data_IF_186150946234
#
_entry.id   IF_186150946234
#
_cell.length_a   1.000
_cell.length_b   1.000
_cell.length_c   1.000
_cell.angle_alpha   90.00
_cell.angle_beta   90.00
_cell.angle_gamma   90.00
#
_symmetry.space_group_name_H-M   'P 1'
#
loop_
_entity.id
_entity.type
_entity.pdbx_description
1 polymer ?
#
# COMPACT_ATOMS: atom_id res chain seq x y z
N UNK A 1 -0.62 19.87 7.79
CA UNK A 1 -0.66 20.33 7.27
C UNK A 1 -2.38 20.58 6.73
N UNK A 2 -3.00 21.00 5.92
CA UNK A 2 -4.25 20.92 4.52
C UNK A 2 -3.59 20.16 3.23
N UNK A 3 -4.43 18.84 3.35
CA UNK A 3 -3.95 18.89 1.58
C UNK A 3 -4.81 19.31 0.49
N UNK A 4 -4.16 19.26 -0.61
CA UNK A 4 -4.76 19.88 -1.95
C UNK A 4 -5.13 18.38 -2.31
N UNK A 5 -6.90 18.19 -2.48
CA UNK A 5 -7.62 17.61 -3.12
C UNK A 5 -8.20 17.70 -4.57
N UNK A 6 -7.71 16.69 -5.32
CA UNK A 6 -7.15 16.96 -6.65
C UNK A 6 -8.60 16.00 -7.56
N UNK A 7 -9.43 16.10 -8.46
CA UNK A 7 -9.99 15.13 -9.18
C UNK A 7 -9.14 13.92 -9.85
N UNK A 8 -7.93 14.17 -10.13
CA UNK A 8 -7.06 13.13 -11.20
C UNK A 8 -6.50 12.58 -9.95
N UNK A 9 -5.68 11.52 -10.57
CA UNK A 9 -4.68 10.39 -9.73
C UNK A 9 -3.80 10.55 -9.66
N UNK A 10 -3.15 11.92 -9.60
CA UNK A 10 -1.96 12.53 -8.77
C UNK A 10 -1.98 12.62 -7.67
N UNK A 11 -1.01 11.43 -6.94
CA UNK A 11 -0.93 11.50 -5.48
C UNK A 11 0.69 11.44 -5.04
N UNK A 12 1.30 12.88 -3.93
CA UNK A 12 2.81 13.01 -3.70
C UNK A 12 2.42 13.34 -2.57
N UNK A 13 2.99 13.10 -1.33
CA UNK A 13 3.33 13.35 0.04
C UNK A 13 4.42 13.77 0.24
N UNK A 14 4.78 15.13 0.77
CA UNK A 14 6.47 15.30 1.31
C UNK A 14 6.37 15.38 3.09
N UNK A 15 7.58 14.69 3.55
CA UNK A 15 7.21 14.92 4.67
C UNK A 15 6.10 14.26 5.59
N UNK A 16 5.93 12.76 5.30
CA UNK A 16 4.44 11.85 6.06
C UNK A 16 5.45 11.29 7.32
N UNK A 17 4.81 12.07 8.63
CA UNK A 17 4.91 10.86 9.50
C UNK A 17 4.22 10.25 10.39
N UNK A 18 4.23 9.44 10.84
CA UNK A 18 3.42 8.24 11.80
C UNK A 18 3.13 9.26 12.98
N UNK A 19 1.75 9.61 13.44
CA UNK A 19 1.44 10.77 14.48
C UNK A 19 1.65 9.94 15.98
N UNK A 20 1.96 8.92 15.90
CA UNK A 20 1.56 7.94 17.37
C UNK A 20 3.02 7.30 17.21
N UNK A 21 4.29 7.71 16.57
CA UNK A 21 5.69 7.05 16.66
C UNK A 21 6.45 8.20 17.17
N UNK A 22 7.13 7.90 18.88
CA UNK A 22 8.31 9.15 18.69
C UNK A 22 8.76 9.04 17.86
N UNK A 23 9.60 10.21 17.60
CA UNK A 23 10.99 10.63 17.05
C UNK A 23 10.66 10.27 15.32
N UNK A 24 9.66 9.51 14.33
CA UNK A 24 9.71 9.13 13.46
C UNK A 24 9.97 9.88 12.43
N UNK A 25 11.24 9.92 11.53
CA UNK A 25 11.57 9.66 10.44
C UNK A 25 10.83 10.31 9.09
N UNK A 26 11.05 11.20 8.83
CA UNK A 26 9.78 11.99 7.34
C UNK A 26 9.95 11.34 6.32
N UNK A 27 9.27 10.56 5.44
CA UNK A 27 9.01 10.21 4.95
C UNK A 27 8.24 10.97 3.55
N UNK A 28 8.67 11.15 2.69
CA UNK A 28 8.34 11.54 1.28
C UNK A 28 8.24 10.93 -0.14
N UNK A 29 7.27 10.51 -0.91
CA UNK A 29 6.48 9.77 -1.34
C UNK A 29 5.80 10.31 -2.65
N UNK A 30 5.75 9.47 -3.94
CA UNK A 30 4.99 10.76 -5.05
C UNK A 30 4.42 8.30 -5.61
N UNK A 31 3.31 8.61 -6.46
CA UNK A 31 2.61 8.17 -7.76
C UNK A 31 3.56 8.69 -8.67
N UNK A 32 5.09 7.93 -9.10
CA UNK A 32 5.56 8.26 -10.33
C UNK A 32 5.53 8.01 -11.57
N UNK A 33 4.43 6.86 -11.55
CA UNK A 33 3.99 6.04 -12.98
C UNK A 33 2.81 5.21 -12.52
N UNK A 34 2.15 4.92 -13.76
CA UNK A 34 0.89 3.59 -13.20
C UNK A 34 0.47 3.67 -11.90
N UNK A 35 -0.15 2.37 -11.22
CA UNK A 35 -1.32 2.58 -10.21
C UNK A 35 -1.16 1.60 -9.59
N UNK A 36 0.24 0.64 -9.09
CA UNK A 36 0.68 -0.20 -8.23
C UNK A 36 2.40 0.82 -7.79
N UNK A 37 2.31 0.79 -6.03
CA UNK A 37 3.59 1.45 -5.99
C UNK A 37 3.89 0.20 -4.75
N UNK A 38 5.29 -0.61 -4.83
CA UNK A 38 5.56 -1.27 -4.61
C UNK A 38 7.02 -0.93 -3.57
N UNK A 39 6.83 -1.06 -2.39
CA UNK A 39 7.44 -0.35 -1.41
C UNK A 39 8.32 -1.86 -0.99
N UNK A 40 9.88 -1.82 -1.09
CA UNK A 40 10.76 -2.64 -0.88
C UNK A 40 11.82 -1.87 0.38
N UNK A 41 12.52 -3.45 0.92
CA UNK A 41 13.80 -2.85 1.77
C UNK A 41 13.70 -4.34 2.47
N UNK A 42 14.66 -3.71 3.59
CA UNK A 42 14.99 -4.78 4.75
C UNK A 42 13.46 -4.81 5.69
N UNK A 43 13.59 -6.00 6.41
CA UNK A 43 12.80 -6.10 7.74
C UNK A 43 13.23 -4.88 8.58
N UNK A 44 12.47 -4.53 9.12
CA UNK A 44 12.47 -3.19 10.24
C UNK A 44 12.54 -1.40 9.58
N UNK A 45 12.65 -1.43 8.19
CA UNK A 45 13.12 -0.56 7.17
C UNK A 45 11.61 0.47 7.40
N UNK A 46 10.64 0.61 8.34
CA UNK A 46 9.45 1.01 8.09
C UNK A 46 8.23 1.32 7.55
N UNK A 47 8.77 -0.10 6.39
CA UNK A 47 7.62 -0.17 5.55
C UNK A 47 6.33 -0.07 5.44
N UNK A 48 5.75 -0.60 6.91
CA UNK A 48 4.57 -1.14 7.53
C UNK A 48 3.79 0.04 8.20
N UNK A 49 4.94 0.77 8.74
CA UNK A 49 4.63 2.04 9.56
C UNK A 49 4.69 3.45 8.53
N UNK A 50 5.42 3.57 7.40
CA UNK A 50 5.34 4.27 6.24
C UNK A 50 3.72 4.20 5.93
N UNK A 51 3.28 2.83 5.40
CA UNK A 51 2.02 2.86 4.71
C UNK A 51 0.72 3.15 5.56
N UNK A 52 0.84 2.54 7.12
CA UNK A 52 0.25 3.31 7.99
C UNK A 52 0.31 4.34 7.71
N UNK A 53 1.29 5.55 8.12
CA UNK A 53 1.22 6.60 8.35
C UNK A 53 0.92 7.34 6.53
N UNK A 54 0.86 7.04 5.44
CA UNK A 54 0.22 7.55 4.06
C UNK A 54 -1.33 6.95 4.47
N UNK A 55 -1.70 5.85 4.72
CA UNK A 55 -2.89 5.45 4.76
C UNK A 55 -3.79 6.83 5.52
N UNK A 56 -3.27 6.58 6.95
CA UNK A 56 -4.28 7.49 8.07
C UNK A 56 -3.98 9.22 6.98
N UNK A 57 -3.12 9.73 6.77
CA UNK A 57 -3.23 11.02 6.03
C UNK A 57 -4.13 11.01 5.13
N UNK A 58 -3.88 10.24 4.09
CA UNK A 58 -5.52 9.81 3.19
C UNK A 58 -6.99 10.20 3.78
N UNK A 59 -6.82 9.20 4.32
CA UNK A 59 -8.30 8.56 5.83
C UNK A 59 -8.81 10.45 6.27
N UNK A 60 -7.88 11.07 6.95
CA UNK A 60 -7.74 12.58 7.35
C UNK A 60 -8.06 13.47 6.47
N UNK A 61 -7.31 13.38 5.78
CA UNK A 61 -7.51 14.35 3.95
C UNK A 61 -8.98 14.41 3.57
N UNK A 62 -9.44 12.93 3.52
CA UNK A 62 -11.14 13.04 3.23
C UNK A 62 -11.99 13.14 4.07
N UNK A 63 -11.39 13.32 5.57
CA UNK A 63 -12.31 14.09 6.31
C UNK A 63 -12.01 15.74 6.43
N UNK A 64 -11.50 16.57 5.39
CA UNK A 64 -11.39 17.89 5.74
C UNK A 64 -10.45 17.98 6.72
N UNK A 65 -9.91 17.04 7.37
CA UNK A 65 -8.66 17.43 8.60
C UNK A 65 -7.26 17.79 8.19
N UNK A 66 -6.43 18.67 9.10
CA UNK A 66 -4.89 18.92 8.78
C UNK A 66 -4.37 17.16 9.00
N UNK A 67 -3.97 16.84 8.55
CA UNK A 67 -2.77 15.92 8.03
C UNK A 67 -1.29 16.00 8.43
N UNK A 68 -0.41 14.81 9.15
CA UNK A 68 0.74 14.81 9.82
C UNK A 68 1.59 14.67 8.61
N UNK A 69 1.67 15.75 7.31
CA UNK A 69 2.90 16.01 6.36
C UNK A 69 2.89 17.30 6.13
N UNK A 70 3.99 17.42 5.45
CA UNK A 70 4.63 19.22 5.22
C UNK A 70 3.58 19.51 3.96
N UNK A 71 3.85 18.73 3.06
CA UNK A 71 2.55 18.70 1.97
C UNK A 71 2.16 17.76 1.33
N UNK A 72 0.45 17.44 0.56
CA UNK A 72 0.14 16.45 -0.20
C UNK A 72 -0.69 17.31 -0.90
N UNK A 73 -0.74 16.20 -2.13
CA UNK A 73 -1.87 16.10 -3.24
C UNK A 73 -2.27 15.05 -2.72
N UNK A 74 -3.97 14.71 -2.77
CA UNK A 74 -4.43 13.53 -2.85
C UNK A 74 -5.08 13.45 -3.62
N UNK A 75 -5.13 12.53 -4.50
CA UNK A 75 -6.92 12.10 -4.85
C UNK A 75 -7.77 11.78 -4.10
N UNK A 76 -9.55 12.12 -4.77
CA UNK A 76 -10.29 12.00 -4.38
C UNK A 76 -10.63 9.97 -3.97
N UNK A 77 -10.72 9.93 -3.53
CA UNK A 77 -10.73 8.64 -3.58
C UNK A 77 -12.25 7.83 -2.87
N UNK A 78 -13.32 7.40 -3.56
CA UNK A 78 -14.68 6.51 -2.75
C UNK A 78 -14.37 5.80 -1.75
N UNK A 79 -13.23 5.01 -1.76
CA UNK A 79 -12.97 4.22 -1.11
C UNK A 79 -11.74 3.67 -0.37
N UNK A 80 -11.50 3.33 0.53
CA UNK A 80 -9.49 3.08 1.31
C UNK A 80 -9.67 1.61 1.84
N UNK A 81 -9.45 0.82 1.27
CA UNK A 81 -9.49 -0.68 2.20
C UNK A 81 -7.93 -0.89 2.14
N UNK A 82 -7.36 -1.98 3.57
CA UNK A 82 -6.10 -1.68 3.79
C UNK A 82 -6.41 -3.86 4.48
N UNK A 83 -5.25 -4.01 3.94
CA UNK A 83 -4.52 -5.27 4.38
C UNK A 83 -3.30 -5.33 5.23
N UNK A 84 -3.59 -4.70 6.55
CA UNK A 84 -2.19 -4.47 7.32
C UNK A 84 -2.46 -5.04 8.58
N UNK A 85 -1.38 -5.63 8.74
CA UNK A 85 -1.75 -6.89 10.19
C UNK A 85 -2.90 -7.70 10.82
N UNK A 86 -3.36 -8.16 9.88
CA UNK A 86 -4.44 -9.16 9.60
C UNK A 86 -4.31 -10.00 10.97
N UNK A 87 -5.39 -9.78 12.00
CA UNK A 87 -5.14 -10.21 13.39
C UNK A 87 -5.01 -12.11 13.19
N UNK A 88 -4.60 -12.66 13.94
CA UNK A 88 -5.18 -14.50 14.07
C UNK A 88 -6.28 -14.94 14.04
N UNK A 89 -6.67 -15.11 13.26
CA UNK A 89 -8.33 -15.56 13.28
C UNK A 89 -8.68 -17.13 13.74
N UNK A 90 -8.21 -18.03 14.73
CA UNK A 90 -7.90 -18.82 14.81
C UNK A 90 -9.58 -19.63 15.22
N UNK A 91 -10.51 -18.67 15.00
CA UNK A 91 -11.72 -18.81 15.05
C UNK A 91 -12.39 -19.41 14.03
N UNK A 92 -11.77 -19.60 12.78
CA UNK A 92 -12.72 -20.17 11.05
C UNK A 92 -12.24 -21.05 10.99
N UNK A 93 -11.12 -21.81 11.00
CA UNK A 93 -10.20 -22.72 10.44
C UNK A 93 -9.95 -22.73 9.60
N UNK A 94 -9.63 -21.70 8.78
CA UNK A 94 -9.16 -21.11 7.82
C UNK A 94 -7.65 -20.69 7.79
N UNK A 95 -6.84 -21.38 6.85
CA UNK A 95 -5.10 -21.02 6.45
C UNK A 95 -5.41 -19.74 6.36
N UNK A 96 -4.44 -19.58 6.94
CA UNK A 96 -4.00 -17.70 6.83
C UNK A 96 -3.72 -17.11 5.50
N UNK A 97 -3.46 -18.33 4.68
CA UNK A 97 -3.18 -17.67 2.93
C UNK A 97 -4.66 -17.67 2.12
N UNK A 98 -6.17 -18.60 2.64
CA UNK A 98 -6.91 -18.26 2.11
C UNK A 98 -7.98 -17.14 2.64
N UNK A 99 -7.73 -16.57 3.78
CA UNK A 99 -8.05 -15.53 4.50
C UNK A 99 -7.70 -14.23 3.75
N UNK A 100 -6.26 -14.38 3.43
CA UNK A 100 -5.69 -13.16 2.46
C UNK A 100 -6.42 -13.06 1.12
N UNK A 101 -6.19 -14.06 0.64
CA UNK A 101 -7.03 -14.64 -0.81
C UNK A 101 -8.39 -13.83 -1.00
N UNK A 102 -9.29 -14.15 0.12
CA UNK A 102 -10.67 -13.95 -0.13
C UNK A 102 -10.50 -12.22 0.58
N UNK A 103 -9.67 -11.69 1.24
CA UNK A 103 -9.75 -10.60 1.89
C UNK A 103 -9.01 -9.39 -0.08
N UNK A 104 -8.44 -10.02 -0.57
CA UNK A 104 -7.91 -9.55 -1.78
C UNK A 104 -9.40 -9.59 -3.07
N UNK A 105 -9.59 -10.64 -3.07
CA UNK A 105 -10.61 -10.56 -3.51
C UNK A 105 -12.45 -9.56 -3.53
N UNK A 106 -12.33 -9.80 -2.00
CA UNK A 106 -13.36 -8.41 -1.75
C UNK A 106 -12.92 -7.34 -2.12
N UNK A 107 -12.05 -6.68 -2.31
CA UNK A 107 -11.17 -5.52 -2.41
C UNK A 107 -11.25 -5.09 -4.24
N UNK A 108 -10.86 -6.19 -4.89
CA UNK A 108 -11.34 -6.58 -5.96
C UNK A 108 -12.47 -6.28 -6.79
N UNK A 109 -13.47 -7.01 -5.77
CA UNK A 109 -14.83 -7.24 -6.36
C UNK A 109 -15.35 -5.61 -6.04
N UNK A 110 -14.86 -4.67 -5.29
CA UNK A 110 -15.01 -3.15 -5.26
C UNK A 110 -14.50 -2.23 -6.20
N UNK A 111 -13.36 -2.78 -6.72
CA UNK A 111 -12.52 -2.26 -7.68
C UNK A 111 -13.08 -2.35 -9.16
N UNK A 112 -13.56 -3.68 -9.09
CA UNK A 112 -14.20 -3.62 -10.86
C UNK A 112 -15.82 -2.47 -10.55
N UNK A 113 -16.16 -2.45 -9.82
CA UNK A 113 -17.24 -1.50 -9.99
C UNK A 113 -16.78 0.30 -10.53
N UNK A 114 -15.47 0.22 -10.74
CA UNK A 114 -15.37 1.49 -11.32
C UNK A 114 -15.14 2.71 -10.19
N UNK A 115 -15.13 2.32 -9.26
CA UNK A 115 -14.40 3.45 -8.32
C UNK A 115 -13.67 3.75 -7.88
N UNK A 116 -13.23 5.12 -7.78
CA UNK A 116 -11.37 5.57 -7.18
C UNK A 116 -11.73 4.73 -6.17
N UNK A 117 -10.33 3.74 -5.80
CA UNK A 117 -10.24 3.76 -4.54
C UNK A 117 -8.76 3.22 -4.26
N UNK A 118 -8.42 3.68 -2.78
CA UNK A 118 -7.15 3.69 -2.57
C UNK A 118 -6.74 1.97 -1.78
N UNK A 119 -5.73 1.05 -2.13
CA UNK A 119 -5.83 0.01 -1.58
C UNK A 119 -4.41 -0.15 -0.93
N UNK A 120 -4.20 -0.56 0.09
CA UNK A 120 -3.01 -1.05 1.06
C UNK A 120 -2.95 -2.36 1.56
N UNK A 121 -1.89 -2.88 0.57
CA UNK A 121 -1.58 -4.27 0.84
C UNK A 121 -0.17 -4.50 1.73
N UNK A 122 -0.02 -4.97 2.87
CA UNK A 122 1.08 -5.27 3.67
C UNK A 122 1.66 -6.68 3.37
N UNK A 123 2.84 -6.84 3.01
CA UNK A 123 3.25 -7.89 3.34
C UNK A 123 2.03 -9.23 2.56
N UNK A 124 2.07 -9.03 1.39
CA UNK A 124 1.14 -10.08 0.93
C UNK A 124 1.32 -11.67 1.22
N UNK A 125 0.68 -12.67 1.74
CA UNK A 125 1.07 -14.20 1.44
C UNK A 125 1.86 -14.47 2.57
N UNK A 126 2.73 -12.97 3.58
CA UNK A 126 4.11 -13.67 4.38
C UNK A 126 3.68 -15.03 4.86
N UNK A 127 2.62 -15.58 5.28
CA UNK A 127 2.81 -16.98 6.01
C UNK A 127 2.70 -18.35 5.42
N UNK A 128 2.71 -18.15 4.20
CA UNK A 128 3.24 -19.41 3.36
C UNK A 128 4.28 -19.86 2.89
N UNK A 129 4.84 -20.57 1.96
CA UNK A 129 6.08 -21.00 1.26
C UNK A 129 6.39 -20.09 0.81
N UNK A 130 7.56 -19.74 0.71
CA UNK A 130 8.33 -18.70 -0.36
C UNK A 130 7.58 -18.60 -2.08
N UNK A 131 7.40 -20.24 -2.33
CA UNK A 131 7.26 -20.32 -3.74
C UNK A 131 5.87 -19.73 -4.10
N UNK A 132 5.24 -19.82 -2.74
CA UNK A 132 3.70 -19.90 -3.33
C UNK A 132 3.67 -18.09 -2.97
N UNK A 133 4.38 -17.90 -2.33
CA UNK A 133 3.82 -16.44 -1.82
C UNK A 133 4.33 -15.25 -2.98
N UNK A 134 5.39 -16.09 -3.53
CA UNK A 134 5.99 -14.99 -4.59
C UNK A 134 5.06 -15.18 -6.11
N UNK A 135 4.59 -16.76 -6.01
CA UNK A 135 3.84 -16.98 -7.30
C UNK A 135 1.68 -16.32 -7.36
N UNK A 136 1.82 -15.97 -5.97
CA UNK A 136 0.40 -15.43 -5.57
C UNK A 136 0.76 -14.07 -5.88
N UNK A 137 1.66 -13.45 -5.22
CA UNK A 137 1.88 -11.97 -5.30
C UNK A 137 1.93 -11.60 -6.88
N UNK A 138 2.66 -12.36 -7.75
CA UNK A 138 2.67 -12.20 -9.44
C UNK A 138 1.32 -12.34 -9.95
N UNK A 139 0.47 -12.91 -9.48
CA UNK A 139 -0.70 -13.04 -9.87
C UNK A 139 -1.72 -12.27 -9.66
N UNK A 140 -1.77 -11.82 -8.15
CA UNK A 140 -2.29 -10.33 -7.94
C UNK A 140 -2.00 -9.24 -8.59
N UNK A 141 -0.39 -9.18 -8.86
CA UNK A 141 0.06 -7.87 -9.25
C UNK A 141 -0.72 -7.68 -10.40
N UNK A 142 -0.27 -8.59 -11.41
CA UNK A 142 -1.28 -8.73 -12.48
C UNK A 142 -2.59 -8.71 -12.74
N UNK A 143 -3.45 -9.22 -12.42
CA UNK A 143 -4.79 -8.10 -11.86
C UNK A 143 -4.94 -7.03 -11.43
N UNK A 144 -4.07 -6.73 -10.62
CA UNK A 144 -4.11 -4.73 -10.07
C UNK A 144 -4.08 -4.14 -10.95
N UNK A 145 -3.21 -4.93 -12.16
CA UNK A 145 -2.80 -3.37 -13.18
C UNK A 145 -3.92 -3.40 -14.18
N UNK A 146 -5.00 -3.92 -14.15
CA UNK A 146 -6.61 -3.69 -14.85
C UNK A 146 -7.21 -2.74 -14.00
N UNK A 147 -6.76 -1.68 -13.10
CA UNK A 147 -7.54 -1.25 -12.40
C UNK A 147 -7.10 0.23 -12.60
N UNK A 148 -6.81 0.86 -13.91
CA UNK A 148 -6.34 2.37 -13.74
C UNK A 148 -7.09 3.53 -12.91
N UNK A 149 -7.90 3.38 -12.17
CA UNK A 149 -8.66 4.01 -11.26
C UNK A 149 -8.52 4.00 -10.33
N UNK A 150 -7.54 3.19 -9.30
CA UNK A 150 -7.14 2.58 -8.28
C UNK A 150 -5.58 2.45 -7.99
N UNK A 151 -5.51 3.44 -6.64
CA UNK A 151 -3.78 3.09 -6.51
C UNK A 151 -3.74 1.78 -5.45
N UNK A 152 -2.26 1.36 -5.53
CA UNK A 152 -2.36 -0.05 -5.01
C UNK A 152 -0.81 0.24 -4.14
N UNK A 153 -0.91 0.14 -2.73
CA UNK A 153 0.10 0.80 -2.53
C UNK A 153 0.86 -0.87 -1.54
N UNK A 154 2.03 -1.98 -2.28
CA UNK A 154 2.13 -3.02 -1.68
C UNK A 154 3.51 -2.87 -1.27
N UNK A 155 3.09 -3.33 0.13
CA UNK A 155 4.79 -3.89 1.01
C UNK A 155 5.39 -5.14 0.56
N UNK A 156 6.44 -5.22 0.16
CA UNK A 156 7.19 -6.88 -0.29
C UNK A 156 8.76 -6.99 0.48
N UNK A 157 9.13 -7.96 1.31
CA UNK A 157 9.98 -8.20 1.76
C UNK A 157 10.77 -9.77 0.21
N UNK A 158 9.84 -9.63 -0.53
CA UNK A 158 10.32 -10.67 -1.44
C UNK A 158 10.55 -10.51 -2.93
N UNK A 159 12.34 -10.06 -2.79
CA UNK A 159 13.05 -9.00 -3.59
C UNK A 159 12.57 -9.68 -5.13
N UNK A 160 12.68 -11.27 -5.27
CA UNK A 160 12.47 -11.58 -6.73
C UNK A 160 10.99 -10.76 -7.18
N UNK A 161 9.83 -10.94 -6.28
CA UNK A 161 8.70 -9.81 -6.94
C UNK A 161 9.09 -8.84 -7.24
N UNK A 162 9.77 -7.99 -6.05
CA UNK A 162 10.05 -6.27 -7.11
C UNK A 162 10.74 -6.77 -8.03
N UNK A 163 12.12 -7.78 -8.48
CA UNK A 163 12.62 -7.26 -9.57
C UNK A 163 11.80 -7.84 -11.13
N UNK A 164 10.73 -9.08 -10.66
CA UNK A 164 9.80 -9.37 -11.70
C UNK A 164 9.29 -8.23 -12.12
N UNK A 165 8.84 -7.50 -11.71
CA UNK A 165 7.69 -5.52 -12.10
C UNK A 165 8.92 -4.88 -12.45
N UNK A 166 10.06 -4.64 -12.02
CA UNK A 166 11.34 -3.84 -12.04
C UNK A 166 11.04 -2.73 -13.31
N UNK A 167 10.81 -3.53 -14.59
CA UNK A 167 10.21 -2.62 -15.81
C UNK A 167 8.99 -2.64 -16.18
N UNK A 168 8.25 -2.71 -15.59
CA UNK A 168 6.67 -2.20 -15.64
C UNK A 168 6.39 -1.32 -15.45
N UNK A 169 6.02 -0.56 -16.42
CA UNK A 169 5.19 0.80 -16.55
C UNK A 169 3.91 0.73 -15.64
N UNK A 170 3.40 -0.27 -15.09
CA UNK A 170 2.27 0.10 -14.45
C UNK A 170 2.84 0.09 -12.88
N UNK A 171 3.90 -0.23 -12.59
CA UNK A 171 4.35 0.00 -11.16
C UNK A 171 5.77 0.74 -11.15
N UNK A 172 5.85 1.76 -9.82
CA UNK A 172 6.34 2.60 -9.53
C UNK A 172 7.09 1.45 -7.79
N UNK A 173 8.22 1.92 -7.93
CA UNK A 173 9.31 1.15 -6.27
C UNK A 173 9.61 2.38 -5.67
N UNK A 174 9.63 1.70 -4.33
CA UNK A 174 9.85 2.65 -3.36
C UNK A 174 10.86 1.85 -2.52
N UNK A 175 12.29 2.14 -2.48
CA UNK A 175 12.74 1.27 -1.61
C UNK A 175 13.36 1.94 -0.32
N UNK A 176 13.08 1.19 0.84
CA UNK A 176 13.31 1.71 2.43
C UNK A 176 14.61 0.91 2.47
N UNK A 177 15.51 1.46 3.43
CA UNK A 177 16.59 1.71 3.99
C UNK A 177 16.73 1.44 5.46
N UNK A 178 16.54 0.58 6.47
CA UNK A 178 16.81 0.99 7.46
C UNK A 178 18.23 1.79 8.10
N UNK A 179 18.12 2.67 8.83
CA UNK A 179 19.24 3.55 9.44
C UNK A 179 19.90 2.86 10.53
N UNK A 180 20.45 2.27 10.77
CA UNK A 180 21.65 2.07 11.48
C UNK A 180 21.85 2.77 12.50
N UNK A 181 21.03 3.26 13.57
CA UNK A 181 21.01 4.17 14.74
C UNK A 181 22.50 2.96 16.04
#
# INVERSE_FOLDING_TARGET
CMPVMVPTMDFSVEGVVHPFVKDAQPNSWQMSRGNICIFTGSNMAGKSTTLKALTLAVWLAHCGLPVPVKSMICPLYEGIYTSINLPDSLRDGRSHFMAEVLRIKEVMQKAVTGKRCLVVLDEMFRRTNAKDAFEASVAVNELLKGFSHCHFLISTHILEYAKAFEKDSSCCFYYMEAEII
#
